data_IF_878443882119
#
_entry.id   IF_878443882119
#
_cell.length_a   1.000
_cell.length_b   1.000
_cell.length_c   1.000
_cell.angle_alpha   90.00
_cell.angle_beta   90.00
_cell.angle_gamma   90.00
#
_symmetry.space_group_name_H-M   'P 1'
#
loop_
_entity.id
_entity.type
_entity.pdbx_description
1 polymer ?
#
# COMPACT_ATOMS: atom_id res chain seq x y z
N UNK A 1 -58.33 -32.17 -40.37
CA UNK A 1 -57.70 -31.86 -41.60
C UNK A 1 -56.82 -30.42 -41.62
N UNK A 2 -55.63 -30.12 -42.61
CA UNK A 2 -54.95 -29.24 -42.77
C UNK A 2 -54.59 -28.42 -42.14
N UNK A 3 -53.33 -28.38 -41.74
CA UNK A 3 -52.17 -27.51 -42.47
C UNK A 3 -52.04 -26.27 -42.96
N UNK A 4 -50.72 -25.48 -42.55
CA UNK A 4 -50.11 -24.60 -43.24
C UNK A 4 -50.03 -22.88 -43.81
N UNK A 5 -48.85 -22.36 -43.08
CA UNK A 5 -48.18 -21.60 -43.86
C UNK A 5 -48.24 -20.65 -44.53
N UNK A 6 -47.63 -19.23 -43.81
CA UNK A 6 -46.85 -18.27 -44.34
C UNK A 6 -47.06 -17.11 -45.31
N UNK A 7 -47.14 -16.08 -45.11
CA UNK A 7 -46.19 -15.12 -45.82
C UNK A 7 -45.50 -14.13 -45.13
N UNK A 8 -44.58 -13.64 -45.13
CA UNK A 8 -43.74 -12.86 -44.79
C UNK A 8 -43.35 -11.75 -46.38
N UNK A 9 -43.56 -10.73 -46.26
CA UNK A 9 -43.32 -9.28 -47.48
C UNK A 9 -43.04 -8.07 -47.00
N UNK A 10 -41.35 -7.61 -47.10
CA UNK A 10 -40.83 -6.51 -47.36
C UNK A 10 -41.53 -5.19 -47.62
N UNK A 11 -41.67 -4.20 -46.69
CA UNK A 11 -42.26 -3.08 -47.37
C UNK A 11 -41.56 -1.99 -47.46
N UNK A 12 -40.42 -1.31 -48.33
CA UNK A 12 -39.93 -0.22 -48.10
C UNK A 12 -40.48 1.24 -48.26
N UNK A 13 -41.01 1.90 -47.22
CA UNK A 13 -41.06 3.43 -47.30
C UNK A 13 -40.44 4.32 -46.24
N UNK A 14 -40.09 5.01 -46.36
CA UNK A 14 -39.48 6.87 -45.87
C UNK A 14 -40.52 7.63 -44.84
N UNK A 15 -40.21 8.09 -43.67
CA UNK A 15 -40.15 8.81 -43.44
C UNK A 15 -38.98 9.47 -42.18
N UNK A 16 -38.94 10.77 -42.27
CA UNK A 16 -38.19 11.20 -41.20
C UNK A 16 -38.35 11.53 -39.97
N UNK A 17 -37.97 10.85 -38.62
CA UNK A 17 -37.79 12.05 -37.44
C UNK A 17 -36.38 12.03 -37.23
N UNK A 18 -36.10 12.93 -37.10
CA UNK A 18 -35.94 14.25 -35.69
C UNK A 18 -35.32 12.89 -34.54
N UNK A 19 -33.95 13.48 -34.12
CA UNK A 19 -33.58 14.29 -32.84
C UNK A 19 -33.43 12.58 -31.97
N UNK A 20 -31.89 12.71 -31.24
CA UNK A 20 -31.71 11.63 -30.08
C UNK A 20 -30.44 11.03 -30.44
N UNK A 21 -29.67 11.61 -30.12
CA UNK A 21 -27.98 11.29 -29.74
C UNK A 21 -27.79 10.82 -29.01
N UNK A 22 -27.57 9.36 -28.45
CA UNK A 22 -27.41 8.52 -27.74
C UNK A 22 -26.25 8.86 -27.29
N UNK A 23 -26.14 9.65 -26.98
CA UNK A 23 -24.52 9.65 -25.86
C UNK A 23 -23.90 8.13 -25.27
N UNK A 24 -23.23 7.74 -26.17
CA UNK A 24 -22.02 6.36 -26.01
C UNK A 24 -20.83 7.30 -24.87
N UNK A 25 -21.39 7.26 -23.54
CA UNK A 25 -20.41 7.96 -22.58
C UNK A 25 -19.28 6.70 -22.83
N UNK A 26 -17.98 6.88 -22.76
CA UNK A 26 -16.74 6.42 -23.29
C UNK A 26 -16.33 5.53 -22.10
N UNK A 27 -16.64 4.05 -22.10
CA UNK A 27 -16.17 3.66 -21.10
C UNK A 27 -14.45 2.79 -21.03
N UNK A 28 -13.91 4.22 -21.32
CA UNK A 28 -12.27 4.02 -21.67
C UNK A 28 -11.25 4.41 -20.41
N UNK A 29 -12.16 5.10 -19.79
CA UNK A 29 -11.39 5.52 -18.45
C UNK A 29 -10.63 4.78 -17.60
N UNK A 30 -11.69 3.66 -17.22
CA UNK A 30 -11.15 2.33 -16.71
C UNK A 30 -9.75 1.34 -16.50
N UNK A 31 -9.75 1.20 -17.85
CA UNK A 31 -8.60 0.68 -18.49
C UNK A 31 -6.70 1.29 -18.39
N UNK A 32 -6.62 2.62 -18.34
CA UNK A 32 -5.76 3.06 -18.78
C UNK A 32 -5.66 3.48 -16.97
N UNK A 33 -6.59 3.85 -15.97
CA UNK A 33 -6.40 3.95 -14.56
C UNK A 33 -5.84 2.34 -13.81
N UNK A 34 -6.24 1.69 -14.59
CA UNK A 34 -6.15 -0.04 -13.37
C UNK A 34 -4.72 -0.72 -14.57
N UNK A 35 -4.32 0.07 -15.52
CA UNK A 35 -2.77 -0.05 -15.76
C UNK A 35 -1.78 0.56 -14.98
N UNK A 36 -2.25 2.12 -14.66
CA UNK A 36 -0.88 2.36 -13.95
C UNK A 36 -1.35 2.17 -12.76
N UNK A 37 -2.28 1.60 -12.21
CA UNK A 37 -2.56 0.97 -10.26
C UNK A 37 -1.45 -0.50 -10.77
N UNK A 38 -1.64 -1.51 -11.58
CA UNK A 38 -0.90 -2.35 -12.16
C UNK A 38 0.33 -2.27 -11.81
N UNK A 39 0.24 -0.99 -12.52
CA UNK A 39 2.32 -0.84 -12.79
C UNK A 39 2.98 -0.57 -11.75
N UNK A 40 1.81 0.32 -10.89
CA UNK A 40 2.83 0.81 -9.28
C UNK A 40 2.79 -0.55 -8.73
N UNK A 41 1.80 -1.53 -8.64
CA UNK A 41 1.56 -2.52 -7.61
C UNK A 41 2.67 -3.49 -8.15
N UNK A 42 3.01 -3.87 -9.54
CA UNK A 42 4.38 -4.50 -10.00
C UNK A 42 5.66 -4.29 -9.56
N UNK A 43 5.88 -2.75 -9.73
CA UNK A 43 7.36 -2.26 -9.23
C UNK A 43 7.25 -2.54 -8.13
N UNK A 44 6.09 -2.30 -6.84
CA UNK A 44 6.48 -2.14 -5.26
C UNK A 44 6.64 -3.25 -4.79
N UNK A 45 5.84 -4.56 -5.51
CA UNK A 45 5.94 -5.94 -4.81
C UNK A 45 7.32 -6.64 -5.55
N UNK A 46 8.05 -6.40 -6.52
CA UNK A 46 9.34 -6.28 -7.12
C UNK A 46 10.44 -5.65 -6.60
N UNK A 47 9.71 -4.90 -5.13
CA UNK A 47 10.89 -4.12 -3.75
C UNK A 47 11.43 -3.11 -4.64
N UNK A 48 10.90 -2.81 -5.97
CA UNK A 48 11.48 -1.44 -6.42
C UNK A 48 10.35 -0.13 -6.13
N UNK A 49 11.18 1.07 -6.73
CA UNK A 49 10.43 2.37 -5.72
C UNK A 49 10.00 2.80 -7.36
N UNK A 50 8.28 2.66 -7.21
CA UNK A 50 7.50 3.18 -7.99
C UNK A 50 7.64 4.71 -8.26
N UNK A 51 8.64 5.20 -9.45
CA UNK A 51 8.77 6.93 -9.51
C UNK A 51 7.84 6.79 -11.10
N UNK A 52 7.76 7.94 -11.10
CA UNK A 52 6.67 8.87 -12.33
C UNK A 52 7.76 8.15 -13.74
N UNK A 53 9.00 7.89 -13.18
CA UNK A 53 9.75 7.86 -14.82
C UNK A 53 9.36 6.16 -15.15
N UNK A 54 9.41 5.29 -13.95
CA UNK A 54 8.93 3.96 -13.90
C UNK A 54 8.46 3.52 -14.11
N UNK A 55 6.98 4.16 -13.80
CA UNK A 55 5.68 4.03 -14.13
C UNK A 55 5.72 4.22 -15.54
N UNK A 56 5.55 5.43 -16.34
CA UNK A 56 6.13 5.54 -17.94
C UNK A 56 6.62 4.62 -18.02
N UNK A 57 7.54 4.52 -18.28
CA UNK A 57 8.72 3.36 -18.79
C UNK A 57 7.97 1.83 -19.25
N UNK A 58 7.45 1.44 -17.89
CA UNK A 58 6.91 0.31 -17.98
C UNK A 58 5.29 0.46 -18.77
N UNK A 59 4.17 1.47 -18.50
CA UNK A 59 3.11 1.32 -18.94
C UNK A 59 3.28 1.94 -19.99
N UNK A 60 3.73 2.81 -20.55
CA UNK A 60 3.94 3.03 -22.24
C UNK A 60 2.92 4.12 -22.64
N UNK A 61 3.09 4.54 -21.37
CA UNK A 61 1.28 5.83 -21.29
C UNK A 61 2.42 7.19 -21.37
N UNK A 62 1.89 7.91 -22.35
CA UNK A 62 2.33 9.40 -22.00
C UNK A 62 2.66 10.40 -20.71
N UNK A 63 3.62 10.53 -20.34
CA UNK A 63 3.61 11.33 -18.88
C UNK A 63 2.38 12.13 -18.09
N UNK A 64 1.83 12.50 -19.33
CA UNK A 64 0.79 13.91 -18.61
C UNK A 64 -0.62 12.66 -18.42
N UNK A 65 -0.75 11.74 -19.33
CA UNK A 65 -2.05 10.69 -18.87
C UNK A 65 -1.17 9.83 -17.53
N UNK A 66 0.03 9.53 -17.36
CA UNK A 66 0.12 8.82 -16.18
C UNK A 66 0.03 9.96 -14.78
N UNK A 67 0.34 11.33 -14.99
CA UNK A 67 0.18 12.01 -13.97
C UNK A 67 -1.37 12.34 -13.43
N UNK A 68 -2.13 12.07 -14.11
CA UNK A 68 -3.94 12.69 -14.55
C UNK A 68 -4.10 10.52 -13.63
N UNK A 69 -3.85 9.96 -13.88
CA UNK A 69 -4.24 8.49 -13.45
C UNK A 69 -3.76 8.11 -12.27
N UNK A 70 -2.53 8.96 -11.85
CA UNK A 70 -2.07 9.16 -10.54
C UNK A 70 -2.84 10.18 -9.85
N UNK A 71 -3.54 11.33 -9.96
CA UNK A 71 -4.41 12.29 -9.21
C UNK A 71 -5.30 11.36 -8.96
N UNK A 72 -6.03 10.57 -9.54
CA UNK A 72 -6.93 9.91 -9.79
C UNK A 72 -7.15 8.78 -8.55
N UNK A 73 -6.04 7.71 -8.86
CA UNK A 73 -5.85 7.32 -7.65
C UNK A 73 -5.57 7.47 -6.61
N UNK A 74 -4.89 8.57 -6.20
CA UNK A 74 -4.18 8.92 -5.05
C UNK A 74 -5.60 9.96 -4.47
N UNK A 75 -6.62 10.40 -5.26
CA UNK A 75 -8.20 10.45 -4.40
C UNK A 75 -9.42 9.66 -4.22
N UNK A 76 -8.90 8.43 -4.71
CA UNK A 76 -9.50 7.35 -4.62
C UNK A 76 -8.69 6.58 -3.12
N UNK A 77 -8.10 7.16 -2.79
CA UNK A 77 -7.37 6.56 -1.81
C UNK A 77 -6.41 5.10 -1.96
N UNK A 78 -6.46 4.68 -3.63
CA UNK A 78 -5.81 3.45 -3.98
C UNK A 78 -4.20 3.19 -3.80
N UNK A 79 -3.40 5.10 -3.96
CA UNK A 79 -1.99 5.20 -3.63
C UNK A 79 -1.92 6.34 -2.80
N UNK A 80 -0.65 5.92 -1.51
CA UNK A 80 -0.02 7.01 -1.25
C UNK A 80 1.36 7.50 -1.98
N UNK A 81 1.40 8.56 -1.82
CA UNK A 81 2.95 9.25 -2.24
C UNK A 81 3.72 9.17 -1.12
N UNK A 82 5.06 8.50 -1.15
CA UNK A 82 5.88 8.37 -0.50
C UNK A 82 7.47 8.82 -0.94
N UNK A 83 7.93 10.47 -0.35
CA UNK A 83 9.03 11.35 -1.27
C UNK A 83 8.69 11.25 -2.38
N UNK A 84 9.66 10.29 -3.60
CA UNK A 84 9.55 10.56 -4.78
C UNK A 84 8.46 9.61 -5.94
N UNK A 85 7.83 9.12 -4.53
CA UNK A 85 7.27 7.22 -5.12
C UNK A 85 5.86 7.18 -4.62
N UNK A 86 5.45 6.29 -5.40
CA UNK A 86 4.11 5.85 -5.45
C UNK A 86 3.71 4.31 -4.45
N UNK A 87 3.42 4.17 -3.01
CA UNK A 87 2.71 3.08 -2.51
C UNK A 87 1.53 2.91 -2.84
N UNK A 88 1.00 1.72 -3.54
CA UNK A 88 -0.52 1.05 -3.31
C UNK A 88 -0.55 0.81 -1.96
N UNK A 89 -1.93 1.45 -1.57
CA UNK A 89 -2.57 1.27 -0.29
C UNK A 89 -3.27 -0.17 -0.51
N UNK A 90 -2.95 -1.03 0.09
CA UNK A 90 -3.90 -2.15 -0.20
C UNK A 90 -4.99 -1.94 0.34
N UNK A 91 -6.14 -1.92 0.06
CA UNK A 91 -7.94 -1.34 0.63
C UNK A 91 -8.14 -2.72 0.69
N UNK A 92 -7.28 -3.53 2.23
CA UNK A 92 -8.05 -4.64 2.57
C UNK A 92 -9.32 -4.35 3.02
N UNK A 93 -10.29 -5.28 2.46
CA UNK A 93 -11.52 -4.92 3.36
C UNK A 93 -11.69 -4.84 4.60
N UNK A 94 -12.52 -4.15 5.23
CA UNK A 94 -12.11 -3.32 6.97
C UNK A 94 -12.34 -4.99 7.38
N UNK A 95 -11.48 -4.64 8.27
CA UNK A 95 -10.98 -5.97 9.28
C UNK A 95 -12.04 -6.47 9.53
N UNK A 96 -12.46 -7.52 9.49
CA UNK A 96 -13.46 -8.47 10.17
C UNK A 96 -13.11 -9.15 11.62
N UNK A 97 -13.74 -8.69 12.79
CA UNK A 97 -13.40 -9.78 13.82
C UNK A 97 -12.75 -11.61 13.61
N UNK A 98 -11.86 -11.92 14.12
CA UNK A 98 -11.23 -13.25 14.20
C UNK A 98 -11.19 -13.11 16.00
N UNK A 99 -12.26 -14.72 15.72
CA UNK A 99 -12.02 -15.73 16.56
C UNK A 99 -11.46 -17.09 16.78
N UNK A 100 -10.98 -17.57 17.65
CA UNK A 100 -10.90 -18.75 17.83
C UNK A 100 -11.23 -19.39 19.07
N UNK A 101 -12.03 -20.20 19.25
CA UNK A 101 -12.69 -20.98 20.42
C UNK A 101 -12.38 -22.45 20.16
N UNK A 102 -11.74 -23.16 21.28
CA UNK A 102 -11.57 -24.40 21.88
C UNK A 102 -12.80 -25.08 22.39
N UNK A 103 -13.77 -25.68 21.68
CA UNK A 103 -14.80 -26.30 22.44
C UNK A 103 -14.36 -27.74 23.43
N UNK A 104 -15.23 -27.89 24.22
CA UNK A 104 -15.16 -28.90 25.07
C UNK A 104 -14.49 -30.61 24.73
N UNK A 105 -15.00 -30.36 23.36
CA UNK A 105 -15.02 -32.03 22.60
C UNK A 105 -13.60 -32.02 22.11
N UNK A 106 -12.85 -30.77 22.35
CA UNK A 106 -11.38 -30.64 21.18
C UNK A 106 -11.53 -29.98 20.01
N UNK A 107 -12.53 -29.71 19.65
CA UNK A 107 -12.07 -29.14 18.30
C UNK A 107 -12.44 -27.62 18.13
N UNK A 108 -11.60 -27.36 17.15
CA UNK A 108 -11.17 -26.11 17.02
C UNK A 108 -12.19 -25.00 16.23
N UNK A 109 -12.81 -23.90 16.94
CA UNK A 109 -13.56 -22.95 15.67
C UNK A 109 -12.75 -21.69 15.56
N UNK A 110 -12.66 -21.63 14.29
CA UNK A 110 -11.60 -20.17 13.77
C UNK A 110 -12.83 -19.62 12.72
N UNK A 111 -13.59 -18.28 13.37
CA UNK A 111 -14.61 -17.36 13.16
C UNK A 111 -14.05 -16.59 12.35
N UNK A 112 -13.99 -16.10 11.61
CA UNK A 112 -13.94 -14.35 10.39
C UNK A 112 -14.86 -14.20 9.68
N UNK A 113 -15.85 -12.83 10.43
CA UNK A 113 -16.93 -12.36 9.87
C UNK A 113 -18.09 -13.65 9.92
N UNK A 114 -18.84 -13.97 9.06
CA UNK A 114 -20.03 -15.07 8.66
C UNK A 114 -19.07 -16.32 8.48
N UNK A 115 -17.66 -15.97 8.50
CA UNK A 115 -17.02 -17.56 7.53
C UNK A 115 -16.76 -18.44 8.95
N UNK A 116 -17.11 -19.70 9.10
CA UNK A 116 -16.62 -20.65 9.77
C UNK A 116 -15.95 -21.78 9.77
N UNK A 117 -14.57 -21.77 10.36
CA UNK A 117 -13.84 -22.86 9.77
C UNK A 117 -14.01 -23.73 11.25
N UNK A 118 -14.53 -25.28 10.72
CA UNK A 118 -14.40 -26.22 12.53
C UNK A 118 -13.07 -27.57 11.46
N UNK A 119 -12.30 -27.34 13.00
CA UNK A 119 -11.02 -28.08 13.16
C UNK A 119 -10.58 -29.15 13.61
N UNK A 120 -10.59 -30.31 13.85
CA UNK A 120 -10.40 -31.60 14.42
C UNK A 120 -8.88 -31.39 15.09
N UNK A 121 -8.53 -31.93 16.12
CA UNK A 121 -7.35 -31.89 16.47
C UNK A 121 -6.14 -32.01 15.57
N UNK A 122 -6.21 -33.14 14.86
CA UNK A 122 -5.40 -33.00 13.93
C UNK A 122 -4.83 -32.11 13.10
N UNK A 123 -5.99 -31.72 12.34
CA UNK A 123 -5.82 -30.26 11.36
C UNK A 123 -5.11 -29.11 12.12
N UNK A 124 -6.01 -28.80 13.44
CA UNK A 124 -5.60 -27.66 14.17
C UNK A 124 -4.49 -27.83 14.69
N UNK A 125 -3.35 -28.93 14.64
CA UNK A 125 -1.59 -28.99 14.73
C UNK A 125 -1.17 -28.90 13.54
N UNK A 126 -2.07 -29.12 12.32
CA UNK A 126 -1.05 -28.98 11.09
C UNK A 126 -1.03 -27.08 11.43
N UNK A 127 -2.12 -26.31 11.34
CA UNK A 127 -2.34 -25.32 11.23
C UNK A 127 -1.56 -24.23 12.41
N UNK A 128 -1.51 -25.05 13.06
CA UNK A 128 -0.10 -24.33 14.57
C UNK A 128 0.41 -23.67 14.11
N UNK A 129 1.75 -24.60 13.76
CA UNK A 129 2.68 -24.29 13.28
C UNK A 129 3.11 -22.76 12.29
N UNK A 130 2.09 -22.68 11.05
CA UNK A 130 1.88 -21.61 9.76
C UNK A 130 2.03 -20.34 10.83
N UNK A 131 0.44 -20.45 11.97
CA UNK A 131 0.59 -19.60 12.43
C UNK A 131 1.69 -18.79 13.29
N UNK A 132 1.42 -19.79 14.28
CA UNK A 132 2.99 -19.53 14.96
C UNK A 132 4.33 -18.79 14.31
N UNK A 133 4.49 -19.03 13.10
CA UNK A 133 5.70 -18.58 12.20
C UNK A 133 4.92 -17.20 11.78
N UNK A 134 3.86 -16.67 11.58
CA UNK A 134 2.83 -15.17 11.49
C UNK A 134 2.92 -14.71 12.18
N UNK A 135 2.75 -15.22 13.70
CA UNK A 135 3.07 -14.52 15.05
C UNK A 135 4.43 -13.93 15.21
N UNK A 136 5.42 -14.63 15.01
CA UNK A 136 7.16 -14.55 14.69
C UNK A 136 7.25 -13.10 14.16
N UNK A 137 6.91 -13.47 12.56
CA UNK A 137 7.16 -12.38 11.51
C UNK A 137 6.58 -10.92 12.12
N UNK A 138 5.37 -11.00 12.52
CA UNK A 138 4.44 -9.42 13.08
C UNK A 138 5.77 -9.17 14.04
N UNK A 139 5.72 -10.02 15.27
CA UNK A 139 6.52 -9.48 16.05
C UNK A 139 7.72 -9.00 15.67
N UNK A 140 8.60 -9.43 14.73
CA UNK A 140 9.83 -9.03 14.62
C UNK A 140 9.73 -7.72 13.60
N UNK A 141 8.42 -7.43 12.72
CA UNK A 141 8.42 -6.23 12.01
C UNK A 141 8.48 -4.97 12.90
N UNK A 142 7.31 -5.23 13.92
CA UNK A 142 7.12 -4.48 15.27
C UNK A 142 8.71 -3.88 15.84
N UNK A 143 9.21 -4.91 16.01
CA UNK A 143 10.73 -4.68 16.53
C UNK A 143 11.64 -3.72 16.13
N UNK A 144 11.44 -3.99 14.30
CA UNK A 144 12.16 -3.33 13.67
C UNK A 144 12.00 -1.62 13.70
N UNK A 145 10.62 -1.71 14.03
CA UNK A 145 9.92 -0.21 13.37
C UNK A 145 10.35 0.64 15.09
N UNK A 146 9.94 -0.06 16.15
CA UNK A 146 10.76 0.20 17.35
C UNK A 146 12.09 0.64 17.22
N UNK A 147 13.01 0.00 16.33
CA UNK A 147 14.32 0.10 16.50
C UNK A 147 14.49 0.69 16.19
N UNK A 148 13.74 1.15 14.94
CA UNK A 148 13.95 2.74 13.88
C UNK A 148 13.81 4.00 14.24
N UNK A 149 12.89 4.09 15.34
CA UNK A 149 12.08 5.25 16.29
C UNK A 149 13.88 5.10 17.15
N UNK A 150 13.92 4.13 18.28
CA UNK A 150 15.35 3.92 18.55
C UNK A 150 16.48 4.93 18.39
N UNK A 151 16.61 4.15 17.10
CA UNK A 151 18.00 4.64 16.03
C UNK A 151 17.94 6.09 16.02
N UNK A 152 16.71 6.58 15.61
CA UNK A 152 16.82 7.94 15.56
C UNK A 152 16.82 8.95 16.85
N UNK A 153 16.11 8.67 17.68
CA UNK A 153 17.03 9.20 19.44
C UNK A 153 18.09 9.44 19.70
N UNK A 154 18.83 8.03 18.98
CA UNK A 154 19.92 7.94 19.70
C UNK A 154 21.02 8.48 18.72
N UNK A 155 20.58 8.51 17.26
CA UNK A 155 21.36 9.67 16.45
C UNK A 155 21.55 11.14 16.95
N UNK A 156 20.06 11.40 17.29
CA UNK A 156 20.04 12.76 18.21
C UNK A 156 20.84 13.11 19.34
N UNK A 157 21.03 11.73 20.59
CA UNK A 157 22.05 12.05 21.37
C UNK A 157 22.90 12.37 20.82
N UNK A 158 24.08 11.09 19.99
CA UNK A 158 25.10 11.33 19.48
C UNK A 158 25.34 12.82 19.09
N UNK A 159 24.73 13.35 18.34
CA UNK A 159 24.85 14.73 18.01
C UNK A 159 24.80 15.78 18.68
N UNK A 160 23.85 15.35 20.10
CA UNK A 160 23.75 16.76 20.93
C UNK A 160 25.42 16.29 21.73
N UNK A 161 25.70 15.10 22.44
CA UNK A 161 27.14 15.05 23.12
C UNK A 161 27.90 15.50 22.35
N UNK A 162 28.28 15.07 21.34
CA UNK A 162 29.21 15.61 20.29
C UNK A 162 29.53 17.11 19.91
N UNK A 163 28.22 18.12 20.14
CA UNK A 163 28.23 19.32 19.88
C UNK A 163 28.90 20.07 21.56
N UNK A 164 28.18 18.87 22.88
CA UNK A 164 28.44 19.65 24.43
C UNK A 164 30.32 19.54 24.49
N UNK A 165 30.70 17.93 23.95
CA UNK A 165 32.11 17.81 23.89
C UNK A 165 32.96 18.99 23.36
N UNK A 166 32.73 19.11 21.74
CA UNK A 166 33.17 20.47 21.39
C UNK A 166 33.57 21.81 22.49
N UNK A 167 32.16 21.80 22.64
CA UNK A 167 31.73 23.20 23.42
C UNK A 167 32.77 23.27 25.27
N UNK A 168 32.91 22.25 25.43
CA UNK A 168 33.81 22.16 26.74
C UNK A 168 35.01 22.08 26.18
N UNK A 169 36.03 21.23 24.92
CA UNK A 169 36.82 21.20 24.54
C UNK A 169 37.05 22.69 24.69
N UNK A 170 36.62 23.70 23.64
CA UNK A 170 36.75 25.06 23.45
C UNK A 170 37.65 25.33 24.90
N UNK A 171 36.10 25.38 25.27
CA UNK A 171 36.33 26.26 26.98
C UNK A 171 37.36 25.69 27.87
N UNK A 172 37.96 24.93 27.37
CA UNK A 172 39.07 24.04 27.86
C UNK A 172 40.47 24.82 27.88
N UNK A 173 40.46 24.84 26.13
CA UNK A 173 41.57 25.51 25.78
C UNK A 173 41.49 27.11 25.91
N UNK A 174 40.42 27.67 26.18
CA UNK A 174 40.32 29.43 26.71
C UNK A 174 40.86 29.22 28.20
N UNK A 175 40.49 28.31 28.88
CA UNK A 175 41.06 28.11 30.49
C UNK A 175 42.72 28.28 30.13
N UNK A 176 43.10 27.15 29.82
CA UNK A 176 44.66 27.09 29.62
C UNK A 176 45.63 28.23 29.22
N UNK A 177 45.12 29.15 28.45
CA UNK A 177 45.35 30.01 27.45
C UNK A 177 45.54 31.30 28.58
N UNK A 178 44.12 31.47 29.40
CA UNK A 178 44.03 32.50 30.39
C UNK A 178 44.91 31.94 31.22
N UNK A 179 45.30 31.05 32.18
CA UNK A 179 46.07 30.80 33.02
C UNK A 179 47.73 31.14 32.80
N UNK A 180 47.49 30.46 31.07
CA UNK A 180 49.28 31.01 31.20
C UNK A 180 49.61 32.66 30.57
N UNK A 181 48.75 33.36 30.70
CA UNK A 181 48.65 34.59 30.65
C UNK A 181 49.21 35.31 32.15
N UNK A 182 47.97 34.65 33.00
CA UNK A 182 48.29 35.07 34.47
C UNK A 182 49.64 34.57 34.76
N UNK A 183 50.43 33.74 34.92
CA UNK A 183 51.62 33.25 34.69
C UNK A 183 52.85 34.33 34.86
N UNK A 184 52.74 35.01 34.17
CA UNK A 184 54.13 35.70 33.01
C UNK A 184 53.88 37.34 33.70
N UNK A 185 52.77 37.68 34.13
CA UNK A 185 52.76 39.02 35.28
C UNK A 185 53.31 39.13 36.66
#
# INVERSE_FOLDING_TARGET
MNSTQAKQTSGTSTHRARDGGVDLGTTEETPTLMLVFEAIRQIHDAGGEPTRERIVAMTGLKPTTVDDRIKVLRGEGMISPLKQCYRPLHQHVAAQAVSCTVMPNGVYKIEKGDEVMTLVPAEARQLAPMLAGKALEASALERVQEMEARMVEMAQQVRDVERRYKALKASQAGNVAQQSLELIQ
#
